data_IF_975051264693
#
_entry.id   IF_975051264693
#
_cell.length_a   1.000
_cell.length_b   1.000
_cell.length_c   1.000
_cell.angle_alpha   90.00
_cell.angle_beta   90.00
_cell.angle_gamma   90.00
#
_symmetry.space_group_name_H-M   'P 1'
#
loop_
_entity.id
_entity.type
_entity.pdbx_description
1 polymer ?
#
# COMPACT_ATOMS: atom_id res chain seq x y z
N UNK A 1 -11.90 19.82 12.94
CA UNK A 1 -11.83 18.78 12.68
C UNK A 1 -10.89 18.46 11.48
N UNK A 2 -10.36 17.11 11.58
CA UNK A 2 -9.58 15.88 11.65
C UNK A 2 -9.34 16.29 9.45
N UNK A 3 -8.60 16.94 9.13
CA UNK A 3 -8.28 17.25 7.68
C UNK A 3 -7.53 15.64 7.20
N UNK A 4 -8.08 15.20 6.35
CA UNK A 4 -7.98 14.19 5.36
C UNK A 4 -6.39 14.11 4.63
N UNK A 5 -5.50 13.71 5.32
CA UNK A 5 -3.15 14.50 4.94
C UNK A 5 -2.84 13.64 3.92
N UNK A 6 -3.76 12.47 3.86
CA UNK A 6 -2.67 11.57 2.28
C UNK A 6 -3.47 10.29 1.86
N UNK A 7 -3.19 9.73 1.12
CA UNK A 7 -3.48 8.45 0.07
C UNK A 7 -1.82 7.82 0.71
N UNK A 8 -2.48 6.57 1.59
CA UNK A 8 -1.77 5.67 1.75
C UNK A 8 -1.79 4.82 0.99
N UNK A 9 -0.56 3.97 0.49
CA UNK A 9 -0.70 2.84 -0.58
C UNK A 9 0.27 1.59 -0.02
N UNK A 10 -0.89 0.51 0.42
CA UNK A 10 -0.26 -0.96 0.91
C UNK A 10 -0.19 -1.53 0.00
N UNK A 11 1.20 -2.17 -0.31
CA UNK A 11 1.28 -3.26 -1.09
C UNK A 11 1.22 -4.57 -0.19
N UNK A 12 0.02 -5.72 -0.40
CA UNK A 12 0.37 -6.92 -0.39
C UNK A 12 0.86 -8.20 -0.98
N UNK A 13 0.91 -9.13 -1.35
CA UNK A 13 1.36 -10.03 -1.71
C UNK A 13 0.51 -9.89 -2.80
N UNK A 14 -1.26 -10.28 -3.00
CA UNK A 14 -1.54 -9.98 -3.98
C UNK A 14 -2.74 -9.04 -4.42
N UNK A 15 -2.66 -8.00 -3.72
CA UNK A 15 -3.14 -6.55 -3.80
C UNK A 15 -2.79 -5.42 -2.96
N UNK A 16 -3.15 -4.49 -4.15
CA UNK A 16 -2.56 -3.00 -3.07
C UNK A 16 -4.49 -2.30 -2.67
N UNK A 17 -3.61 -2.21 -1.54
CA UNK A 17 -4.72 -1.20 -0.59
C UNK A 17 -4.45 0.23 -0.25
N UNK A 18 -5.63 0.78 -0.70
CA UNK A 18 -5.48 2.24 -0.84
C UNK A 18 -6.39 2.75 0.29
N UNK A 19 -6.04 3.55 1.08
CA UNK A 19 -6.74 3.80 1.93
C UNK A 19 -6.36 5.65 2.42
N UNK A 20 -6.75 6.54 3.23
CA UNK A 20 -6.82 7.80 3.60
C UNK A 20 -6.59 8.00 4.97
N UNK A 21 -5.43 8.58 5.45
CA UNK A 21 -5.17 8.66 7.13
C UNK A 21 -6.18 9.94 7.53
N UNK A 22 -6.48 9.85 8.44
CA UNK A 22 -7.34 10.74 9.15
C UNK A 22 -6.69 10.97 10.30
N UNK A 23 -5.58 12.09 9.98
CA UNK A 23 -4.70 12.21 11.40
C UNK A 23 -4.82 13.86 11.71
N UNK A 24 -5.10 14.21 13.08
CA UNK A 24 -4.59 15.69 13.69
C UNK A 24 -3.04 16.01 13.02
N UNK A 25 -1.98 15.14 13.55
CA UNK A 25 -0.44 15.12 13.29
C UNK A 25 -0.02 15.45 11.92
N UNK A 26 0.82 16.19 11.76
CA UNK A 26 1.29 16.67 10.31
C UNK A 26 2.58 15.81 10.24
N UNK A 27 3.31 14.91 11.19
CA UNK A 27 4.00 14.11 11.25
C UNK A 27 3.91 12.19 11.14
N UNK A 28 2.84 12.30 10.14
CA UNK A 28 1.96 11.03 10.51
C UNK A 28 2.72 9.82 10.12
N UNK A 29 3.96 10.16 8.99
CA UNK A 29 4.71 9.73 8.17
C UNK A 29 5.89 8.79 8.90
N UNK A 30 6.32 9.37 10.34
CA UNK A 30 7.28 8.94 11.56
C UNK A 30 6.34 7.89 12.36
N UNK A 31 4.96 8.15 12.48
CA UNK A 31 3.85 7.31 12.95
C UNK A 31 3.51 5.63 12.83
N UNK A 32 3.96 5.79 11.21
CA UNK A 32 3.02 4.54 10.23
C UNK A 32 3.23 3.13 10.69
N UNK A 33 4.56 3.04 12.26
CA UNK A 33 5.24 1.94 12.59
C UNK A 33 5.79 1.67 13.72
N UNK A 34 5.57 3.05 14.16
CA UNK A 34 5.66 3.33 15.99
C UNK A 34 4.98 2.33 16.56
N UNK A 35 5.01 1.33 17.76
CA UNK A 35 4.06 0.28 18.44
C UNK A 35 3.29 1.06 19.12
N UNK A 36 3.54 2.59 19.36
CA UNK A 36 2.71 3.05 20.53
C UNK A 36 1.80 4.28 20.04
N UNK A 37 1.80 4.48 18.40
CA UNK A 37 1.12 5.59 17.37
C UNK A 37 -0.12 5.17 17.34
N UNK A 38 -1.41 5.57 17.55
CA UNK A 38 -2.31 4.86 17.12
C UNK A 38 -2.88 5.81 15.79
N UNK A 39 -2.92 5.50 14.50
CA UNK A 39 -3.59 6.15 13.52
C UNK A 39 -4.70 5.77 12.57
N UNK A 40 -6.05 6.33 12.79
CA UNK A 40 -6.89 5.85 12.10
C UNK A 40 -6.74 5.76 9.91
N UNK A 41 -6.67 4.91 9.72
CA UNK A 41 -7.17 4.90 8.02
C UNK A 41 -8.33 4.31 8.02
N UNK A 42 -8.74 5.12 6.97
CA UNK A 42 -10.09 4.54 6.17
C UNK A 42 -10.06 4.08 4.76
N UNK A 43 -10.42 2.70 4.04
CA UNK A 43 -10.50 1.93 2.96
C UNK A 43 -10.97 3.37 2.11
N UNK A 44 -10.12 3.56 1.12
CA UNK A 44 -10.72 5.22 -0.31
C UNK A 44 -11.29 4.15 -1.07
N UNK A 45 -10.87 3.06 -2.15
CA UNK A 45 -11.24 2.12 -3.12
C UNK A 45 -11.22 0.72 -2.96
N UNK A 46 -11.63 0.08 -3.79
CA UNK A 46 -11.67 -1.26 -4.23
C UNK A 46 -10.28 -1.70 -4.06
N UNK A 47 -9.75 -2.44 -3.06
CA UNK A 47 -8.50 -3.03 -3.90
C UNK A 47 -8.43 -3.43 -4.98
N UNK A 48 -7.14 -3.38 -4.80
CA UNK A 48 -6.79 -3.83 -6.40
C UNK A 48 -6.03 -4.94 -6.62
N UNK A 49 -6.59 -6.10 -7.34
CA UNK A 49 -5.95 -7.46 -7.67
C UNK A 49 -5.08 -7.07 -8.26
N UNK A 50 -3.48 -7.73 -8.44
CA UNK A 50 -2.41 -7.87 -9.03
C UNK A 50 -3.05 -8.68 -10.17
N UNK A 51 -3.53 -9.70 -9.60
CA UNK A 51 -3.63 -10.65 -10.82
C UNK A 51 -4.52 -10.11 -11.89
N UNK A 52 -5.40 -8.93 -11.47
CA UNK A 52 -6.41 -8.68 -12.46
C UNK A 52 -5.67 -7.29 -13.51
N UNK A 53 -4.31 -6.39 -12.94
CA UNK A 53 -3.99 -5.80 -13.04
C UNK A 53 -2.64 -6.26 -14.07
N UNK A 54 -1.87 -7.50 -13.53
CA UNK A 54 -1.20 -8.42 -14.96
C UNK A 54 -1.91 -8.72 -15.90
N UNK A 55 -2.75 -9.18 -16.00
CA UNK A 55 -3.99 -9.85 -16.54
C UNK A 55 -4.64 -9.07 -17.85
N UNK A 56 -4.72 -7.70 -17.44
CA UNK A 56 -5.09 -6.46 -18.04
C UNK A 56 -3.78 -5.60 -19.42
N UNK A 57 -2.73 -6.61 -19.31
CA UNK A 57 -1.77 -6.01 -19.73
C UNK A 57 -1.87 -4.31 -19.43
N UNK A 58 -1.66 -3.62 -18.54
CA UNK A 58 -2.21 -2.51 -17.99
C UNK A 58 -0.13 -1.35 -17.47
N UNK A 59 0.47 -3.01 -16.79
CA UNK A 59 1.42 -2.67 -16.75
C UNK A 59 2.64 -2.42 -17.78
N UNK A 60 3.48 -1.75 -18.05
CA UNK A 60 4.47 -1.44 -18.85
C UNK A 60 5.57 -2.50 -18.35
N UNK A 61 5.99 -3.16 -18.83
CA UNK A 61 7.16 -4.61 -18.56
C UNK A 61 7.95 -4.13 -17.69
N UNK A 62 8.57 -2.94 -17.90
CA UNK A 62 9.75 -2.50 -16.51
C UNK A 62 8.83 -2.23 -15.39
N UNK A 63 7.72 -1.53 -14.85
CA UNK A 63 6.89 -1.88 -14.05
C UNK A 63 6.73 -2.92 -13.32
N UNK A 64 6.42 -4.34 -14.46
CA UNK A 64 5.78 -5.58 -14.30
C UNK A 64 7.20 -6.15 -13.53
N UNK A 65 7.86 -6.15 -14.01
CA UNK A 65 9.80 -6.87 -13.66
C UNK A 65 10.09 -6.58 -12.00
N UNK A 66 10.19 -4.97 -12.04
CA UNK A 66 10.11 -4.96 -10.42
C UNK A 66 9.38 -5.11 -9.47
N UNK A 67 7.48 -5.17 -9.54
CA UNK A 67 6.88 -5.76 -8.86
C UNK A 67 7.00 -7.06 -9.04
N UNK A 68 7.44 -8.25 -9.94
CA UNK A 68 7.80 -9.73 -9.84
C UNK A 68 9.07 -9.89 -8.96
N UNK A 69 10.03 -9.12 -9.07
CA UNK A 69 11.39 -8.61 -8.52
C UNK A 69 10.74 -8.92 -6.93
N UNK A 70 9.64 -7.82 -6.19
CA UNK A 70 9.46 -7.63 -5.34
C UNK A 70 8.86 -8.59 -4.57
N UNK A 71 7.57 -9.26 -4.90
CA UNK A 71 6.92 -10.35 -4.70
C UNK A 71 7.74 -11.49 -4.61
N UNK A 72 9.04 -11.68 -5.43
CA UNK A 72 10.12 -12.85 -5.06
C UNK A 72 10.74 -12.57 -3.96
N UNK A 73 11.50 -11.57 -3.49
CA UNK A 73 11.99 -10.74 -2.60
C UNK A 73 11.15 -11.43 -1.38
N UNK A 74 9.76 -10.80 -0.94
CA UNK A 74 8.75 -10.96 0.12
C UNK A 74 8.66 -12.31 0.30
N UNK A 75 8.50 -12.93 -0.58
CA UNK A 75 8.52 -14.69 -0.52
C UNK A 75 9.76 -15.24 0.35
N UNK A 76 10.75 -14.98 -0.17
CA UNK A 76 12.29 -15.47 0.39
C UNK A 76 12.60 -14.66 1.83
N UNK A 77 11.63 -14.14 2.72
CA UNK A 77 11.50 -13.05 3.60
C UNK A 77 10.80 -13.62 5.15
N UNK A 78 9.75 -14.86 4.26
CA UNK A 78 9.00 -15.89 5.20
C UNK A 78 9.63 -16.69 5.23
N UNK A 79 10.64 -17.21 6.18
CA UNK A 79 11.22 -18.33 6.40
C UNK A 79 11.35 -18.43 8.15
#
# INVERSE_FOLDING_TARGET
>A
VPNEKGLLTFLFNDFLLFSTIKTLSNNWQSQLFEPKSSLQSKNSRLPLLLANVIAANEIPNDQLNFFLLGRKLMKNYYF
#
